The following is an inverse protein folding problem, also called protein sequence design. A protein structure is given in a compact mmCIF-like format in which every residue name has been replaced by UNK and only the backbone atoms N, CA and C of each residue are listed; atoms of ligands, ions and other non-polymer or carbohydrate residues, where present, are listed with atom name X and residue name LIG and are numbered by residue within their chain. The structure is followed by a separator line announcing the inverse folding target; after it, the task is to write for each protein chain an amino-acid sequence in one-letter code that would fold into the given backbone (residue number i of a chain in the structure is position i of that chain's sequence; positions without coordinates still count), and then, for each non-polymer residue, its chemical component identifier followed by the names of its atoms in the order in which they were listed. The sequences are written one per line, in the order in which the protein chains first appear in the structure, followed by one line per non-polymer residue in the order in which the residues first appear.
data_IF_317005872621
#
_entry.id   IF_317005872621
#
_cell.length_a   1.000
_cell.length_b   1.000
_cell.length_c   1.000
_cell.angle_alpha   90.00
_cell.angle_beta   90.00
_cell.angle_gamma   90.00
#
_symmetry.space_group_name_H-M   'P 1'
#
loop_
_entity.id
_entity.type
_entity.pdbx_description
1 polymer ?
#
# COMPACT_ATOMS: atom_id res chain seq x y z
N UNK A 1 23.02 19.39 -18.80
CA UNK A 1 24.02 19.25 -17.87
C UNK A 1 25.38 20.22 -17.64
N UNK A 2 26.18 20.21 -18.62
CA UNK A 2 27.05 21.55 -18.92
C UNK A 2 27.05 23.05 -18.67
N UNK A 3 26.19 23.21 -19.34
CA UNK A 3 25.80 24.45 -19.28
C UNK A 3 25.82 25.13 -17.47
N UNK A 4 24.60 24.18 -16.91
CA UNK A 4 23.84 24.11 -15.57
C UNK A 4 25.25 24.30 -13.95
N UNK A 5 26.01 23.27 -14.71
CA UNK A 5 27.62 22.60 -13.69
C UNK A 5 28.49 24.24 -14.05
N UNK A 6 28.43 24.76 -14.86
CA UNK A 6 29.14 25.77 -15.30
C UNK A 6 28.28 27.14 -14.64
N UNK A 7 27.60 27.49 -15.00
CA UNK A 7 26.67 28.35 -14.13
C UNK A 7 26.92 28.23 -12.73
N UNK A 8 26.85 27.07 -11.49
CA UNK A 8 26.63 27.30 -10.54
C UNK A 8 27.74 26.85 -9.53
N UNK A 9 29.27 26.95 -10.72
CA UNK A 9 30.29 26.57 -10.32
C UNK A 9 30.71 24.71 -9.27
N UNK A 10 29.62 23.92 -10.09
CA UNK A 10 30.14 22.51 -9.81
C UNK A 10 30.86 21.71 -10.82
N UNK A 11 31.02 20.67 -10.65
CA UNK A 11 32.19 19.95 -11.49
C UNK A 11 30.52 19.13 -12.30
N UNK A 12 31.00 18.30 -13.61
CA UNK A 12 29.84 17.76 -14.11
C UNK A 12 29.56 16.39 -13.22
N UNK A 13 30.98 15.98 -12.97
CA UNK A 13 30.30 14.83 -11.36
C UNK A 13 29.62 14.91 -10.13
N UNK A 14 29.58 15.93 -9.85
CA UNK A 14 28.94 16.10 -8.81
C UNK A 14 27.36 16.62 -9.54
N UNK A 15 27.26 17.58 -10.60
CA UNK A 15 26.14 17.91 -10.80
C UNK A 15 25.23 16.01 -11.34
N UNK A 16 26.05 15.16 -11.81
CA UNK A 16 25.90 13.87 -12.22
C UNK A 16 24.83 13.35 -11.05
N UNK A 17 25.82 13.35 -9.62
CA UNK A 17 25.28 12.76 -8.79
C UNK A 17 24.24 13.37 -8.01
N UNK A 18 23.89 14.32 -8.07
CA UNK A 18 22.97 15.28 -7.71
C UNK A 18 21.29 14.87 -8.38
N UNK A 19 21.70 14.80 -9.71
CA UNK A 19 20.50 14.11 -10.84
C UNK A 19 20.40 12.78 -10.34
N UNK A 20 21.64 11.34 -9.92
CA UNK A 20 20.77 10.31 -9.24
C UNK A 20 20.45 10.03 -8.36
N UNK A 21 20.89 11.05 -7.27
CA UNK A 21 19.66 11.48 -6.06
C UNK A 21 18.70 11.55 -6.50
N UNK A 22 18.17 12.81 -7.15
CA UNK A 22 17.06 13.31 -7.63
C UNK A 22 16.03 11.87 -8.08
N UNK A 23 16.74 11.52 -9.24
CA UNK A 23 15.89 10.33 -10.01
C UNK A 23 15.56 9.16 -9.11
N UNK A 24 16.32 9.35 -7.90
CA UNK A 24 16.26 8.14 -6.92
C UNK A 24 15.26 8.44 -6.24
N UNK A 25 15.04 9.63 -5.68
CA UNK A 25 14.26 10.48 -4.75
C UNK A 25 12.99 10.38 -4.93
N UNK A 26 13.12 10.79 -6.62
CA UNK A 26 11.54 11.25 -7.41
C UNK A 26 10.88 10.11 -7.67
N UNK A 27 11.58 8.72 -8.04
CA UNK A 27 11.14 7.05 -8.18
C UNK A 27 10.38 6.65 -6.74
N UNK A 28 11.60 6.83 -5.98
CA UNK A 28 10.96 6.53 -4.51
C UNK A 28 9.80 7.03 -3.87
N UNK A 29 9.62 8.47 -4.13
CA UNK A 29 8.30 9.59 -3.59
C UNK A 29 9.22 10.12 -2.24
N UNK A 30 10.45 9.99 -2.45
CA UNK A 30 11.44 10.46 -0.96
C UNK A 30 12.32 9.98 -0.74
N UNK A 31 13.34 10.21 0.08
CA UNK A 31 14.56 9.69 0.71
C UNK A 31 14.48 8.66 0.84
N UNK A 32 14.55 7.38 1.04
CA UNK A 32 14.06 6.05 1.86
C UNK A 32 13.39 5.02 0.38
N UNK A 33 14.32 4.19 0.23
CA UNK A 33 14.01 3.24 -0.70
C UNK A 33 12.43 2.74 -0.64
N UNK A 34 11.82 2.63 -2.07
CA UNK A 34 10.53 1.63 -1.51
C UNK A 34 10.62 0.36 -0.65
N UNK A 35 11.39 -0.63 -1.59
CA UNK A 35 12.55 -1.60 -0.88
C UNK A 35 13.07 -2.13 0.23
N UNK A 36 13.34 -2.09 1.29
CA UNK A 36 14.10 -2.09 2.17
C UNK A 36 14.06 -0.73 3.32
N UNK A 37 12.95 -0.06 3.06
CA UNK A 37 12.81 1.54 3.58
C UNK A 37 14.05 2.03 4.51
N UNK A 38 15.99 1.73 3.65
CA UNK A 38 16.92 2.50 3.75
C UNK A 38 16.78 4.04 3.30
N UNK A 39 17.31 4.65 4.40
CA UNK A 39 17.87 6.09 3.55
C UNK A 39 18.73 6.13 2.66
N UNK A 40 18.82 7.33 1.70
CA UNK A 40 19.77 7.24 0.96
C UNK A 40 19.65 8.85 0.91
N UNK A 41 20.95 9.55 1.25
CA UNK A 41 21.31 10.51 0.80
C UNK A 41 22.85 11.14 -0.48
N UNK A 42 22.47 12.23 -0.90
CA UNK A 42 23.03 12.18 -2.23
C UNK A 42 24.41 12.17 -2.07
N UNK A 43 24.87 12.14 -2.55
CA UNK A 43 26.73 12.05 -3.15
C UNK A 43 27.34 12.94 -3.92
N UNK A 44 27.00 14.25 -3.00
CA UNK A 44 27.44 15.14 -3.17
C UNK A 44 27.34 16.65 -1.53
N UNK A 45 28.59 16.82 -1.71
CA UNK A 45 28.85 18.10 -1.07
C UNK A 45 27.81 19.03 -0.62
N UNK A 46 27.28 19.44 0.95
CA UNK A 46 26.63 20.20 1.23
C UNK A 46 27.00 22.14 0.15
N UNK A 47 28.22 21.94 0.22
CA UNK A 47 28.79 23.27 -0.23
C UNK A 47 28.18 23.56 -2.08
N UNK A 48 27.83 21.96 -3.17
CA UNK A 48 27.79 21.70 -4.26
C UNK A 48 26.07 22.20 -4.11
N UNK A 49 25.10 21.57 -2.65
CA UNK A 49 23.97 21.83 -3.00
C UNK A 49 23.10 23.29 -2.49
N UNK A 50 24.19 23.54 -1.81
CA UNK A 50 24.02 24.95 -1.35
C UNK A 50 23.84 26.26 -2.40
N UNK A 51 25.14 25.76 -3.76
CA UNK A 51 25.24 26.11 -5.07
C UNK A 51 24.16 26.00 -5.89
N UNK A 52 23.53 25.30 -5.73
CA UNK A 52 22.36 24.71 -6.35
C UNK A 52 21.40 25.18 -6.01
N UNK A 53 20.52 25.27 -4.80
CA UNK A 53 19.58 26.12 -4.02
C UNK A 53 19.86 27.38 -4.51
N UNK A 54 21.06 28.39 -4.90
CA UNK A 54 21.64 29.49 -4.87
C UNK A 54 20.41 30.02 -6.30
N UNK A 55 20.30 29.28 -7.03
CA UNK A 55 19.35 29.71 -8.71
C UNK A 55 18.55 30.10 -8.51
N UNK A 56 17.69 30.05 -7.51
CA UNK A 56 16.55 31.02 -7.13
C UNK A 56 16.23 31.51 -5.65
N UNK A 57 15.79 32.58 -5.71
CA UNK A 57 15.45 32.74 -4.09
C UNK A 57 13.98 31.34 -3.11
N UNK A 58 13.44 31.14 -4.42
CA UNK A 58 12.65 29.95 -3.56
C UNK A 58 13.40 28.66 -3.72
N UNK A 59 14.19 28.44 -4.07
CA UNK A 59 15.05 27.42 -4.05
C UNK A 59 15.79 27.25 -2.86
N UNK A 60 16.59 28.41 -2.48
CA UNK A 60 17.13 28.88 -1.01
C UNK A 60 16.51 28.25 0.49
N UNK A 61 15.10 29.70 0.26
CA UNK A 61 14.21 29.01 0.79
C UNK A 61 13.90 27.28 1.27
N UNK A 62 13.35 26.91 0.38
CA UNK A 62 13.12 25.16 0.67
C UNK A 62 14.31 24.65 0.49
N UNK A 63 15.52 24.45 0.51
CA UNK A 63 16.94 24.36 1.04
C UNK A 63 16.73 24.53 2.34
N UNK A 64 16.82 25.70 2.92
CA UNK A 64 16.92 26.05 4.54
C UNK A 64 16.38 25.15 4.99
N UNK A 65 15.09 24.77 4.55
CA UNK A 65 13.95 23.60 5.35
C UNK A 65 14.86 22.32 5.57
N UNK A 66 15.11 22.21 4.75
CA UNK A 66 16.01 20.96 4.29
C UNK A 66 17.12 20.27 4.79
N UNK A 67 18.28 21.48 4.41
CA UNK A 67 20.02 21.38 4.32
C UNK A 67 20.13 20.51 5.39
N UNK A 68 19.50 20.00 6.78
CA UNK A 68 20.46 19.49 7.53
C UNK A 68 19.77 18.15 7.45
N UNK A 69 18.25 17.40 7.33
CA UNK A 69 17.80 16.31 7.10
C UNK A 69 18.04 15.48 5.55
N UNK A 70 18.55 16.18 4.07
CA UNK A 70 18.77 15.90 3.23
C UNK A 70 20.33 14.98 3.85
N UNK A 71 21.43 15.51 4.42
CA UNK A 71 22.39 14.97 3.97
C UNK A 71 22.91 14.10 5.65
N UNK A 72 21.65 14.05 6.37
CA UNK A 72 21.54 13.37 7.83
C UNK A 72 21.81 11.69 7.40
N UNK A 73 22.38 11.09 8.47
CA UNK A 73 22.82 9.56 7.92
C UNK A 73 21.30 8.70 9.09
N UNK A 74 21.39 9.01 10.01
CA UNK A 74 20.39 8.82 10.80
C UNK A 74 19.33 9.59 10.74
N UNK A 75 17.55 9.33 10.64
CA UNK A 75 17.46 7.61 10.99
C UNK A 75 17.89 7.05 9.64
N UNK A 76 18.42 5.89 10.22
CA UNK A 76 18.45 4.94 8.98
C UNK A 76 17.51 4.41 8.11
N UNK A 77 16.36 4.13 8.71
CA UNK A 77 15.30 3.24 8.02
C UNK A 77 14.37 4.13 8.79
N UNK A 78 12.86 3.21 7.96
CA UNK A 78 11.59 3.57 8.48
C UNK A 78 11.59 2.56 9.50
N UNK A 79 10.65 2.64 10.22
CA UNK A 79 10.46 1.64 11.70
C UNK A 79 9.97 2.74 13.00
N UNK A 80 9.58 2.18 13.95
CA UNK A 80 9.45 2.90 15.30
C UNK A 80 10.19 4.02 15.38
N UNK A 81 9.72 5.01 15.39
CA UNK A 81 10.16 6.83 15.71
C UNK A 81 11.10 6.27 16.96
N UNK A 82 12.14 6.63 16.61
CA UNK A 82 13.67 6.91 17.78
C UNK A 82 15.09 7.19 17.26
N UNK A 83 16.08 7.03 17.70
CA UNK A 83 17.32 7.36 17.13
C UNK A 83 17.54 7.11 16.07
N UNK A 84 16.83 5.65 15.61
CA UNK A 84 17.65 5.38 14.36
C UNK A 84 17.14 4.55 13.39
N UNK A 85 15.27 5.37 13.75
CA UNK A 85 14.49 4.74 12.81
C UNK A 85 13.01 5.97 12.56
N UNK A 86 12.48 6.30 11.69
CA UNK A 86 11.59 7.25 11.54
C UNK A 86 10.05 6.68 11.16
N UNK A 87 9.06 7.43 10.82
CA UNK A 87 8.15 6.83 10.64
C UNK A 87 7.15 8.21 10.49
N UNK A 88 6.68 8.78 8.92
CA UNK A 88 5.22 9.85 8.83
C UNK A 88 4.18 9.33 9.43
N UNK A 89 3.96 8.01 9.58
CA UNK A 89 2.51 8.00 10.20
C UNK A 89 2.53 8.12 11.65
N UNK A 90 3.66 8.84 12.67
CA UNK A 90 3.86 8.65 13.80
C UNK A 90 4.33 10.79 14.12
N UNK A 91 3.98 11.33 13.33
CA UNK A 91 4.22 12.78 13.44
C UNK A 91 3.95 13.17 14.44
N UNK A 92 5.12 14.43 14.88
CA UNK A 92 5.22 15.47 15.87
C UNK A 92 6.08 15.47 16.75
N UNK A 93 6.28 16.10 17.69
CA UNK A 93 8.01 16.41 17.98
C UNK A 93 7.62 15.49 19.47
N UNK A 94 6.57 14.77 20.07
CA UNK A 94 6.38 14.11 21.21
C UNK A 94 6.67 12.54 20.45
N UNK A 95 7.95 11.62 20.89
CA UNK A 95 8.04 10.26 19.98
C UNK A 95 7.40 9.97 20.97
N UNK A 96 5.69 8.85 20.21
CA UNK A 96 5.23 7.93 20.61
C UNK A 96 5.53 6.41 20.67
N UNK A 97 5.34 5.80 21.99
CA UNK A 97 5.81 4.92 21.98
C UNK A 97 5.23 3.18 21.42
N UNK A 98 5.71 2.15 20.99
CA UNK A 98 5.10 1.30 20.52
C UNK A 98 4.13 0.58 21.01
N UNK A 99 4.17 0.83 22.52
CA UNK A 99 3.00 0.19 23.77
C UNK A 99 1.48 1.15 23.29
N UNK A 100 2.04 2.92 23.66
CA UNK A 100 1.08 4.12 23.14
C UNK A 100 0.40 3.57 21.72
N UNK A 101 0.92 3.04 21.02
CA UNK A 101 0.35 3.44 19.23
C UNK A 101 -0.17 1.91 19.99
N UNK A 102 -0.38 0.68 19.95
CA UNK A 102 -0.74 -0.18 20.78
C UNK A 102 -2.57 0.03 20.94
N UNK A 103 -1.94 0.38 21.91
CA UNK A 103 -3.06 1.24 22.82
C UNK A 103 -4.49 1.72 22.19
N UNK A 104 -3.94 2.71 21.44
CA UNK A 104 -4.24 3.96 20.60
C UNK A 104 -5.18 3.41 19.20
N UNK A 105 -4.48 2.00 18.81
CA UNK A 105 -5.46 0.85 17.84
C UNK A 105 -6.26 0.00 18.08
N UNK A 106 -6.15 0.04 19.89
CA UNK A 106 -6.96 -0.96 20.87
C UNK A 106 -8.18 -0.31 20.25
N UNK A 107 -8.01 1.01 20.73
CA UNK A 107 -9.17 1.80 21.23
C UNK A 107 -10.09 2.40 20.17
N UNK A 108 -9.52 2.46 18.93
CA UNK A 108 -10.21 2.40 17.44
C UNK A 108 -10.70 1.29 17.04
N UNK A 109 -10.08 0.03 17.31
CA UNK A 109 -10.70 -1.34 17.33
C UNK A 109 -12.22 -1.05 17.45
N UNK A 110 -12.14 -1.23 18.99
CA UNK A 110 -13.10 -1.38 20.08
C UNK A 110 -14.33 -0.05 19.51
N UNK A 111 -14.02 0.96 19.31
CA UNK A 111 -15.01 1.79 18.89
C UNK A 111 -15.42 1.68 17.44
N UNK A 112 -14.81 0.54 16.70
CA UNK A 112 -15.05 0.29 14.98
C UNK A 112 -14.80 1.32 14.55
N UNK A 113 -13.26 1.90 14.43
CA UNK A 113 -12.41 3.58 13.64
C UNK A 113 -11.72 2.02 12.90
N UNK A 114 -11.75 2.29 11.52
CA UNK A 114 -10.45 1.23 10.65
C UNK A 114 -9.07 2.45 10.37
N UNK A 115 -8.41 1.93 11.30
CA UNK A 115 -6.90 2.44 11.26
C UNK A 115 -6.20 2.73 9.64
N UNK A 116 -6.68 2.83 8.46
CA UNK A 116 -6.10 2.35 7.38
C UNK A 116 -5.40 3.88 6.86
N UNK A 117 -6.78 4.70 7.21
CA UNK A 117 -6.99 5.89 6.78
C UNK A 117 -5.87 7.03 7.77
N UNK A 118 -4.65 6.92 8.18
CA UNK A 118 -5.11 7.69 9.34
C UNK A 118 -3.49 7.65 10.09
N UNK A 119 -3.27 8.83 10.63
CA UNK A 119 -1.93 8.80 11.30
C UNK A 119 -2.08 9.38 12.90
N UNK A 120 -1.21 9.05 13.99
CA UNK A 120 -1.24 9.70 15.42
C UNK A 120 -0.03 10.45 15.53
N UNK A 121 -0.49 11.57 15.98
CA UNK A 121 0.42 12.55 16.65
C UNK A 121 0.23 12.54 18.35
N UNK A 122 1.77 12.41 18.74
CA UNK A 122 1.22 12.44 20.43
C UNK A 122 1.23 13.62 20.62
N UNK A 123 0.60 14.21 22.00
CA UNK A 123 0.84 15.82 22.22
C UNK A 123 0.73 16.10 23.72
N UNK A 124 0.99 16.74 24.43
CA UNK A 124 0.94 17.09 25.79
C UNK A 124 0.02 18.46 25.64
N UNK A 125 -1.22 18.29 26.67
CA UNK A 125 -2.11 18.99 26.78
C UNK A 125 -2.81 19.69 28.35
N UNK A 126 -2.15 20.47 28.75
CA UNK A 126 -2.44 20.88 30.04
C UNK A 126 -2.13 19.39 30.76
N UNK A 127 -1.10 18.90 30.86
CA UNK A 127 -0.61 18.10 31.81
C UNK A 127 -1.42 16.21 31.48
N UNK A 128 -2.10 16.52 30.56
CA UNK A 128 -3.03 15.44 30.22
C UNK A 128 -2.46 15.03 28.60
N UNK A 129 -1.71 13.70 28.81
CA UNK A 129 -1.30 13.35 27.20
C UNK A 129 -2.69 13.09 26.42
N UNK A 130 -2.57 13.49 24.82
CA UNK A 130 -3.96 13.50 24.12
C UNK A 130 -2.96 12.98 22.38
N UNK A 131 -3.61 11.54 22.31
CA UNK A 131 -3.37 11.38 21.29
C UNK A 131 -4.32 11.77 19.55
N UNK A 132 -3.83 12.56 19.07
CA UNK A 132 -4.57 12.98 17.64
C UNK A 132 -4.28 11.85 16.85
N UNK A 133 -5.56 11.54 16.09
CA UNK A 133 -5.57 10.67 14.98
C UNK A 133 -6.17 11.54 14.07
N UNK A 134 -5.30 11.75 12.63
CA UNK A 134 -5.53 12.40 11.73
C UNK A 134 -5.56 11.73 10.66
N UNK A 135 -7.14 11.96 10.83
CA UNK A 135 -7.92 10.94 9.47
C UNK A 135 -7.97 11.90 7.82
N UNK A 136 -7.46 11.19 7.14
CA UNK A 136 -7.26 11.87 5.55
C UNK A 136 -8.53 11.52 5.20
N UNK A 137 -8.59 13.11 4.78
CA UNK A 137 -10.12 13.96 4.24
C UNK A 137 -9.78 14.76 3.81
N UNK A 138 -10.65 15.48 2.57
CA UNK A 138 -11.10 16.51 2.07
C UNK A 138 -11.51 17.94 3.46
N UNK A 139 -12.83 17.30 3.81
CA UNK A 139 -13.75 17.78 5.16
C UNK A 139 -13.01 18.11 6.32
N UNK A 140 -12.83 18.86 6.99
CA UNK A 140 -12.05 19.61 8.28
C UNK A 140 -13.12 19.31 9.34
N UNK A 141 -12.87 18.54 10.10
CA UNK A 141 -13.13 18.86 11.87
C UNK A 141 -13.18 20.44 12.80
N UNK A 142 -13.69 21.00 12.27
CA UNK A 142 -13.69 22.31 13.50
C UNK A 142 -13.45 21.76 14.95
N UNK A 143 -14.53 20.84 15.19
CA UNK A 143 -14.23 20.07 17.03
C UNK A 143 -14.19 18.78 16.19
N UNK A 144 -12.83 18.44 17.40
CA UNK A 144 -12.53 16.67 16.71
C UNK A 144 -12.94 15.90 17.62
N UNK A 145 -13.67 15.01 17.35
CA UNK A 145 -13.74 14.08 18.50
C UNK A 145 -13.29 13.27 19.47
N UNK A 146 -13.50 13.71 20.77
CA UNK A 146 -12.81 12.91 21.89
C UNK A 146 -13.17 11.78 22.46
N UNK A 147 -12.04 11.20 23.20
CA UNK A 147 -12.55 9.37 23.87
C UNK A 147 -11.51 9.14 24.63
N UNK A 148 -12.22 9.32 26.00
CA UNK A 148 -11.25 8.58 26.77
C UNK A 148 -10.20 7.21 26.84
N UNK A 149 -9.30 6.97 26.51
CA UNK A 149 -8.32 6.07 27.27
C UNK A 149 -9.01 5.51 28.71
N UNK A 150 -8.79 4.17 28.86
CA UNK A 150 -9.08 2.95 29.85
C UNK A 150 -7.38 3.70 31.08
N UNK A 151 -7.62 3.26 32.28
CA UNK A 151 -7.17 3.63 33.34
C UNK A 151 -6.15 5.11 33.24
N UNK A 152 -6.91 6.11 32.92
CA UNK A 152 -6.74 7.51 32.58
C UNK A 152 -5.10 8.16 32.39
N UNK A 153 -4.87 6.88 30.94
CA UNK A 153 -3.75 6.74 30.21
C UNK A 153 -3.69 8.01 29.31
N UNK A 154 -4.61 9.09 28.98
CA UNK A 154 -4.63 10.38 28.56
C UNK A 154 -6.16 10.21 27.84
N UNK A 155 -6.29 10.73 26.32
CA UNK A 155 -7.63 10.87 25.42
C UNK A 155 -7.06 10.76 24.02
N UNK A 156 -8.27 10.01 23.13
CA UNK A 156 -7.61 10.01 21.78
C UNK A 156 -8.80 11.16 21.49
N UNK A 157 -8.27 11.93 20.29
CA UNK A 157 -8.56 12.89 19.66
C UNK A 157 -9.01 12.61 18.20
N UNK A 158 -9.97 12.07 17.01
CA UNK A 158 -10.23 12.49 16.60
C UNK A 158 -10.32 13.15 15.11
N UNK A 159 -9.60 13.88 14.62
CA UNK A 159 -9.71 14.99 13.13
C UNK A 159 -10.06 14.29 12.20
N UNK A 160 -10.76 14.96 11.21
CA UNK A 160 -10.77 15.37 9.77
C UNK A 160 -10.32 16.54 9.28
N UNK A 161 -9.60 15.72 7.93
CA UNK A 161 -8.32 17.05 7.45
C UNK A 161 -7.10 16.99 7.03
N UNK A 162 -6.48 15.61 7.22
CA UNK A 162 -5.09 14.68 6.96
C UNK A 162 -5.05 15.17 5.48
N UNK A 163 -4.20 15.49 4.93
CA UNK A 163 -4.16 15.33 3.00
C UNK A 163 -5.25 16.23 2.58
N UNK A 164 -6.12 17.02 3.38
CA UNK A 164 -7.31 17.60 2.54
C UNK A 164 -7.11 18.01 1.22
N UNK A 165 -6.20 18.91 0.87
CA UNK A 165 -5.60 19.87 -0.14
C UNK A 165 -5.59 18.52 -1.49
N UNK A 166 -4.24 17.62 -0.95
CA UNK A 166 -4.34 16.82 -2.10
C UNK A 166 -5.56 15.96 -2.50
N UNK A 167 -6.35 15.43 -1.38
CA UNK A 167 -7.18 14.31 -1.68
C UNK A 167 -8.35 15.49 -2.50
N UNK A 168 -8.79 17.31 -2.47
CA UNK A 168 -9.76 17.59 -3.05
C UNK A 168 -9.02 17.61 -4.15
N UNK A 169 -8.22 17.22 -4.97
CA UNK A 169 -6.83 17.32 -6.47
C UNK A 169 -7.52 16.00 -7.29
N UNK A 170 -7.72 14.94 -5.62
CA UNK A 170 -7.87 13.08 -6.11
C UNK A 170 -9.83 13.56 -6.69
N UNK A 171 -9.94 13.86 -5.93
CA UNK A 171 -11.82 14.19 -5.76
C UNK A 171 -12.30 14.64 -7.03
N UNK A 172 -11.65 15.76 -7.73
CA UNK A 172 -12.33 16.45 -8.77
C UNK A 172 -11.64 15.75 -10.09
N UNK A 173 -10.49 14.98 -9.80
CA UNK A 173 -9.91 14.18 -10.86
C UNK A 173 -10.50 12.65 -11.13
N UNK A 174 -11.67 12.36 -9.65
CA UNK A 174 -12.12 10.80 -10.09
C UNK A 174 -13.39 11.40 -10.28
N UNK A 175 -13.98 12.77 -9.98
CA UNK A 175 -15.97 13.18 -10.54
C UNK A 175 -15.26 13.35 -12.27
N UNK A 176 -13.79 13.83 -12.70
CA UNK A 176 -14.33 14.31 -14.13
C UNK A 176 -13.98 12.93 -14.59
N UNK A 177 -13.39 11.69 -14.43
CA UNK A 177 -13.37 10.37 -14.87
C UNK A 177 -14.71 9.31 -14.68
N UNK A 178 -15.25 9.71 -13.48
CA UNK A 178 -16.71 9.21 -13.66
C UNK A 178 -17.50 9.14 -14.95
N UNK A 179 -17.30 10.87 -15.48
CA UNK A 179 -17.96 10.95 -16.70
C UNK A 179 -17.60 10.02 -18.06
N UNK A 180 -16.35 9.13 -18.06
CA UNK A 180 -16.30 8.56 -18.86
C UNK A 180 -16.35 7.06 -18.07
N UNK A 181 -16.56 6.88 -17.23
CA UNK A 181 -16.98 5.09 -16.96
C UNK A 181 -17.80 4.25 -17.85
N UNK A 182 -17.25 3.22 -18.20
CA UNK A 182 -18.02 2.28 -19.22
C UNK A 182 -19.34 1.88 -18.91
N UNK A 183 -19.39 1.45 -17.86
CA UNK A 183 -20.91 0.91 -16.82
C UNK A 183 -20.93 1.46 -15.73
N UNK A 184 -22.23 1.65 -15.50
CA UNK A 184 -22.63 1.83 -13.74
C UNK A 184 -22.30 1.35 -13.08
N UNK A 185 -21.61 0.25 -12.97
CA UNK A 185 -20.36 -0.32 -11.82
C UNK A 185 -19.55 0.66 -11.42
N UNK A 186 -18.50 1.24 -12.47
CA UNK A 186 -17.74 1.75 -12.60
C UNK A 186 -18.13 3.13 -11.98
N UNK A 187 -19.06 3.87 -12.43
CA UNK A 187 -20.00 5.31 -11.53
C UNK A 187 -19.93 4.99 -10.21
N UNK A 188 -20.74 3.98 -9.71
CA UNK A 188 -20.98 3.50 -8.39
C UNK A 188 -19.34 3.52 -7.65
N UNK A 189 -18.08 2.88 -8.05
CA UNK A 189 -17.55 2.62 -7.03
C UNK A 189 -16.39 3.52 -6.92
N UNK A 190 -16.57 4.51 -8.47
CA UNK A 190 -15.86 5.83 -8.35
C UNK A 190 -16.84 6.31 -7.42
N UNK A 191 -17.88 6.88 -7.52
CA UNK A 191 -18.45 7.93 -6.48
C UNK A 191 -18.18 7.38 -4.90
N UNK A 192 -18.04 6.04 -4.74
CA UNK A 192 -17.83 5.89 -3.49
C UNK A 192 -15.87 6.46 -3.56
N UNK A 193 -15.16 6.19 -4.32
CA UNK A 193 -13.86 6.32 -4.38
C UNK A 193 -13.68 8.11 -4.06
N UNK A 194 -14.48 8.90 -4.10
CA UNK A 194 -14.85 10.11 -3.66
C UNK A 194 -15.00 10.43 -2.67
N UNK A 195 -16.08 9.66 -2.17
CA UNK A 195 -16.55 9.17 -0.72
C UNK A 195 -15.72 9.34 0.18
N UNK A 196 -14.70 8.33 0.07
CA UNK A 196 -13.76 8.13 1.37
C UNK A 196 -12.48 9.19 1.23
N UNK A 197 -12.66 10.03 -0.17
CA UNK A 197 -11.60 10.99 -0.05
C UNK A 197 -12.19 11.75 0.50
N UNK A 198 -13.48 12.67 0.14
CA UNK A 198 -14.07 13.57 0.84
C UNK A 198 -13.99 13.32 2.15
N UNK A 199 -14.94 12.11 2.98
CA UNK A 199 -15.00 12.12 4.24
C UNK A 199 -14.60 11.31 4.84
N UNK A 200 -13.34 10.79 4.47
CA UNK A 200 -12.22 9.91 5.35
C UNK A 200 -12.81 8.41 6.06
N UNK A 201 -15.21 8.40 5.03
CA UNK A 201 -15.45 7.21 5.66
C UNK A 201 -14.48 6.01 4.87
N UNK A 202 -13.90 4.84 5.70
CA UNK A 202 -13.43 3.46 5.30
C UNK A 202 -14.84 2.53 5.77
N UNK A 203 -15.77 2.75 5.52
CA UNK A 203 -17.33 2.22 5.38
C UNK A 203 -17.48 2.37 3.67
N UNK A 204 -17.47 3.62 3.27
CA UNK A 204 -17.28 3.57 1.91
C UNK A 204 -16.59 3.25 1.25
N UNK A 205 -15.36 2.67 1.42
CA UNK A 205 -14.01 2.33 0.74
C UNK A 205 -14.49 0.76 0.47
N UNK A 206 -14.83 0.41 2.07
CA UNK A 206 -15.45 -1.04 1.91
C UNK A 206 -16.61 -1.43 0.82
N UNK A 207 -17.48 -0.70 0.64
CA UNK A 207 -18.52 -0.56 -0.42
C UNK A 207 -18.00 -0.46 -1.91
N UNK A 208 -17.14 0.65 -1.95
CA UNK A 208 -16.71 0.62 -3.79
C UNK A 208 -16.03 -0.77 -3.63
N UNK A 209 -15.21 -1.39 -2.75
CA UNK A 209 -14.28 -2.39 -2.94
C UNK A 209 -15.37 -3.69 -3.68
N UNK A 210 -16.10 -3.96 -2.53
CA UNK A 210 -17.80 -4.74 -3.01
C UNK A 210 -18.42 -4.47 -4.24
N UNK A 211 -18.54 -3.12 -5.07
CA UNK A 211 -18.87 -2.89 -5.88
C UNK A 211 -17.57 -3.50 -7.29
N UNK A 212 -16.55 -2.97 -6.86
CA UNK A 212 -15.45 -3.11 -8.04
C UNK A 212 -14.93 -4.62 -8.19
N UNK A 213 -15.13 -5.07 -6.83
CA UNK A 213 -14.82 -6.80 -7.15
C UNK A 213 -15.78 -7.68 -8.43
N UNK A 214 -17.48 -7.04 -8.54
CA UNK A 214 -18.08 -7.34 -9.74
C UNK A 214 -17.59 -6.27 -10.90
N UNK A 215 -17.28 -5.75 -11.17
CA UNK A 215 -16.59 -5.08 -12.40
C UNK A 215 -15.43 -5.98 -13.26
N UNK A 216 -16.35 -7.45 -13.30
CA UNK A 216 -15.06 -8.41 -14.02
C UNK A 216 -14.82 -8.21 -15.80
N UNK A 217 -13.36 -8.40 -15.85
CA UNK A 217 -12.77 -8.21 -16.90
C UNK A 217 -13.03 -7.22 -17.72
N UNK A 218 -12.17 -5.59 -17.23
CA UNK A 218 -12.75 -4.26 -17.53
C UNK A 218 -11.52 -3.89 -18.29
N UNK A 219 -11.67 -3.28 -19.21
CA UNK A 219 -11.08 -2.85 -20.24
C UNK A 219 -9.41 -2.07 -19.80
N UNK A 220 -10.12 -1.16 -19.03
CA UNK A 220 -9.27 0.34 -18.14
C UNK A 220 -9.66 -0.63 -16.57
N UNK A 221 -8.09 -1.35 -15.89
CA UNK A 221 -8.86 -1.33 -14.30
C UNK A 221 -8.13 -0.67 -13.61
N UNK A 222 -8.78 0.12 -12.83
CA UNK A 222 -7.69 0.77 -11.70
C UNK A 222 -8.04 0.44 -10.32
N UNK A 223 -7.07 0.66 -9.65
CA UNK A 223 -7.33 0.80 -8.11
C UNK A 223 -6.80 1.91 -7.41
N UNK A 224 -7.23 2.38 -6.48
CA UNK A 224 -6.75 3.87 -5.84
C UNK A 224 -7.71 3.79 -4.32
N UNK A 225 -6.83 4.29 -3.58
CA UNK A 225 -7.23 4.09 -2.07
C UNK A 225 -5.76 4.25 -1.10
N UNK A 226 -5.72 4.31 0.49
CA UNK A 226 -4.83 3.68 1.07
C UNK A 226 -4.93 2.21 1.51
N UNK A 227 -4.38 1.53 0.78
CA UNK A 227 -4.30 -0.49 0.51
C UNK A 227 -3.14 -0.66 1.07
N UNK A 228 -2.02 -0.61 0.95
CA UNK A 228 -1.38 -1.22 1.49
C UNK A 228 -0.55 -1.40 3.11
N UNK A 229 -0.44 -2.22 4.33
CA UNK A 229 -0.17 -1.58 5.17
C UNK A 229 1.67 -1.17 5.83
N UNK A 230 2.46 -1.66 4.46
CA UNK A 230 3.93 -2.55 4.92
C UNK A 230 4.71 -1.80 5.31
N UNK A 231 4.66 -0.45 5.12
CA UNK A 231 5.41 0.83 6.09
C UNK A 231 4.73 1.66 7.13
N UNK A 232 3.92 0.92 7.51
CA UNK A 232 3.60 1.33 9.05
C UNK A 232 4.42 0.24 9.76
N UNK A 233 5.44 1.01 10.93
CA UNK A 233 5.66 -0.22 11.51
C UNK A 233 4.96 -1.52 12.63
N UNK A 234 3.66 -0.74 13.18
CA UNK A 234 2.66 -1.27 12.88
C UNK A 234 1.56 -2.17 12.51
N UNK A 235 1.86 -1.92 11.23
CA UNK A 235 1.12 -2.64 10.37
C UNK A 235 -0.19 -2.50 10.41
N UNK A 236 -0.80 -1.42 10.63
CA UNK A 236 -2.50 -1.51 10.45
C UNK A 236 -3.12 -0.14 9.65
N UNK A 237 -2.07 0.82 9.23
CA UNK A 237 -2.06 2.27 8.31
C UNK A 237 -1.60 2.09 6.96
N UNK A 238 -2.32 2.14 6.34
CA UNK A 238 -2.17 2.00 4.82
C UNK A 238 -1.02 3.09 4.00
N UNK A 239 -0.65 2.36 2.94
CA UNK A 239 0.20 4.02 2.43
C UNK A 239 -1.07 4.32 1.34
N UNK A 240 -0.97 5.42 0.40
CA UNK A 240 -1.63 6.03 -0.41
C UNK A 240 -1.55 5.23 -1.73
N UNK A 241 -2.25 4.39 -2.62
CA UNK A 241 -1.44 4.36 -3.87
C UNK A 241 -2.71 4.53 -4.70
N UNK A 242 -2.62 4.68 -6.23
CA UNK A 242 -3.17 4.66 -7.14
C UNK A 242 -2.53 4.02 -8.33
N UNK A 243 -3.44 3.25 -9.42
CA UNK A 243 -3.09 3.17 -10.91
C UNK A 243 -3.88 3.04 -11.42
N UNK A 244 -3.11 2.61 -12.97
CA UNK A 244 -4.65 2.66 -14.04
C UNK A 244 -3.88 1.97 -14.91
N UNK A 245 -4.55 1.18 -15.82
CA UNK A 245 -3.44 -0.17 -16.17
C UNK A 245 -5.03 -0.45 -17.84
N UNK A 246 -4.29 -0.72 -18.83
CA UNK A 246 -5.30 -1.80 -19.70
C UNK A 246 -5.26 -3.30 -19.37
N UNK A 247 -5.79 -4.01 -19.78
CA UNK A 247 -6.19 -5.48 -19.67
C UNK A 247 -5.04 -5.97 -21.15
N UNK A 248 -4.61 -7.45 -20.75
CA UNK A 248 -4.23 -7.98 -21.71
C UNK A 248 -5.04 -8.80 -21.75
N UNK A 249 -5.77 -9.08 -23.29
CA UNK A 249 -7.01 -9.87 -23.20
C UNK A 249 -6.21 -11.55 -23.55
N UNK A 250 -4.96 -11.69 -24.19
CA UNK A 250 -4.89 -12.50 -24.69
C UNK A 250 -3.99 -13.33 -23.33
N UNK A 251 -3.54 -12.64 -22.35
CA UNK A 251 -3.16 -13.38 -21.66
C UNK A 251 -3.94 -13.85 -20.11
N UNK A 252 -4.75 -12.68 -19.91
CA UNK A 252 -6.10 -12.91 -19.12
C UNK A 252 -6.52 -13.99 -19.60
N UNK A 253 -6.73 -14.30 -20.96
CA UNK A 253 -7.49 -15.77 -21.07
C UNK A 253 -7.04 -16.72 -21.01
N UNK A 254 -6.12 -17.17 -20.51
CA UNK A 254 -4.96 -18.00 -19.99
C UNK A 254 -5.12 -18.17 -18.37
N UNK A 255 -4.67 -16.98 -17.71
CA UNK A 255 -5.82 -16.76 -16.61
C UNK A 255 -6.82 -17.69 -16.14
N UNK A 256 -7.65 -16.72 -16.90
CA UNK A 256 -8.97 -17.37 -16.30
C UNK A 256 -9.63 -18.93 -16.97
N UNK A 257 -8.44 -19.43 -17.89
CA UNK A 257 -8.90 -21.10 -17.92
C UNK A 257 -7.77 -21.45 -16.49
N UNK A 258 -6.92 -21.10 -15.87
CA UNK A 258 -6.81 -21.70 -14.91
C UNK A 258 -7.43 -21.47 -13.35
N UNK A 259 -7.88 -20.55 -13.37
CA UNK A 259 -9.34 -20.15 -12.31
C UNK A 259 -10.51 -20.93 -12.53
N UNK A 260 -11.06 -21.08 -13.81
CA UNK A 260 -12.01 -21.94 -13.82
C UNK A 260 -11.72 -23.31 -13.47
N UNK A 261 -10.65 -23.64 -13.40
CA UNK A 261 -9.69 -25.14 -12.76
C UNK A 261 -9.10 -25.13 -11.60
N UNK A 262 -8.89 -23.84 -10.63
CA UNK A 262 -8.49 -23.82 -9.73
C UNK A 262 -9.08 -24.62 -8.40
N UNK A 263 -10.27 -24.76 -8.53
CA UNK A 263 -10.69 -26.16 -7.40
C UNK A 263 -9.61 -27.57 -7.30
N UNK A 264 -9.16 -28.29 -8.79
CA UNK A 264 -8.95 -29.05 -8.92
C UNK A 264 -7.27 -29.00 -8.29
N UNK A 265 -6.85 -27.61 -7.93
CA UNK A 265 -5.05 -27.41 -7.36
C UNK A 265 -5.62 -27.60 -5.91
N UNK A 266 -6.40 -27.02 -5.64
CA UNK A 266 -6.92 -26.44 -4.13
C UNK A 266 -6.95 -27.74 -3.30
N UNK A 267 -7.91 -28.73 -3.90
CA UNK A 267 -8.04 -29.87 -3.02
C UNK A 267 -6.86 -30.79 -3.29
N UNK A 268 -5.42 -30.02 -3.59
CA UNK A 268 -3.92 -30.72 -3.41
C UNK A 268 -3.23 -30.10 -2.82
N UNK A 269 -4.10 -28.92 -2.03
CA UNK A 269 -3.29 -27.86 -1.17
C UNK A 269 -2.43 -29.23 0.44
N UNK A 270 -1.90 -29.14 1.17
CA UNK A 270 -1.21 -29.94 2.01
C UNK A 270 -2.17 -29.89 3.08
N UNK A 271 -3.26 -28.90 3.57
CA UNK A 271 -4.43 -29.00 4.14
C UNK A 271 -5.72 -29.37 3.43
N UNK A 272 -5.73 -29.68 2.57
CA UNK A 272 -6.79 -30.65 1.67
C UNK A 272 -7.01 -31.64 2.62
N UNK A 273 -8.44 -31.97 3.28
CA UNK A 273 -8.75 -33.04 3.47
C UNK A 273 -9.66 -34.26 2.88
N UNK A 274 -10.22 -35.33 3.03
CA UNK A 274 -10.65 -36.53 2.15
C UNK A 274 -12.15 -36.23 1.76
N UNK A 275 -12.56 -36.26 0.74
CA UNK A 275 -13.50 -35.94 -0.01
C UNK A 275 -14.78 -35.88 1.15
N UNK A 276 -14.98 -36.30 2.03
CA UNK A 276 -16.18 -35.77 3.06
C UNK A 276 -16.12 -34.42 4.01
N UNK A 277 -15.45 -33.34 3.61
CA UNK A 277 -14.86 -32.31 4.58
C UNK A 277 -14.79 -31.09 3.39
N UNK A 278 -15.85 -30.57 2.92
CA UNK A 278 -15.85 -29.04 2.28
C UNK A 278 -15.31 -30.05 0.44
N UNK A 279 -16.18 -30.97 0.23
CA UNK A 279 -15.71 -31.02 -1.32
C UNK A 279 -14.21 -31.64 -1.52
N UNK A 280 -13.47 -31.88 -0.49
CA UNK A 280 -12.17 -32.45 -0.24
C UNK A 280 -11.30 -31.25 -0.23
N UNK A 281 -11.72 -29.72 -0.08
CA UNK A 281 -11.32 -29.00 0.26
C UNK A 281 -10.10 -28.26 1.72
N UNK A 282 -11.19 -29.58 3.07
CA UNK A 282 -11.12 -29.82 3.99
C UNK A 282 -11.10 -28.22 4.87
N UNK A 283 -11.10 -28.39 6.03
CA UNK A 283 -11.83 -27.37 6.95
C UNK A 283 -10.89 -26.38 7.48
N UNK A 284 -9.94 -25.71 6.78
CA UNK A 284 -9.22 -24.69 6.74
C UNK A 284 -9.26 -23.74 5.66
N UNK A 285 -10.32 -24.46 4.75
CA UNK A 285 -10.66 -23.83 3.44
C UNK A 285 -11.97 -22.93 3.25
N UNK A 286 -12.16 -22.27 1.84
CA UNK A 286 -13.15 -20.91 1.86
C UNK A 286 -14.14 -22.31 1.26
N UNK A 287 -15.37 -22.42 2.33
CA UNK A 287 -16.75 -23.26 1.80
C UNK A 287 -17.03 -22.70 0.58
N UNK A 288 -17.10 -21.83 0.50
CA UNK A 288 -17.51 -20.97 -0.71
C UNK A 288 -16.25 -20.41 -2.04
N UNK A 289 -15.82 -21.06 -2.89
CA UNK A 289 -15.06 -20.79 -3.70
C UNK A 289 -15.55 -20.25 -4.42
N UNK A 290 -15.61 -18.57 -4.73
CA UNK A 290 -16.21 -17.97 -5.66
C UNK A 290 -14.63 -17.79 -6.48
N UNK A 291 -14.53 -18.07 -7.74
CA UNK A 291 -13.94 -17.95 -8.62
C UNK A 291 -12.97 -16.47 -8.81
N UNK A 292 -12.09 -15.71 -7.86
CA UNK A 292 -11.96 -14.57 -8.08
C UNK A 292 -11.98 -14.24 -9.86
N UNK A 293 -11.62 -12.60 -10.02
CA UNK A 293 -11.24 -12.27 -11.44
C UNK A 293 -9.63 -12.69 -11.32
N UNK A 294 -8.78 -12.68 -12.50
CA UNK A 294 -7.61 -12.74 -12.89
C UNK A 294 -6.89 -12.49 -13.95
N UNK A 295 -6.99 -11.08 -13.99
CA UNK A 295 -6.34 -10.13 -15.09
C UNK A 295 -4.61 -9.88 -14.93
N UNK A 296 -4.65 -10.29 -16.27
CA UNK A 296 -3.05 -9.62 -16.92
C UNK A 296 -3.32 -8.08 -17.08
N UNK A 297 -2.68 -7.34 -16.25
CA UNK A 297 -2.68 -5.51 -17.27
C UNK A 297 -1.17 -5.25 -17.56
N UNK A 298 -1.38 -4.06 -18.13
CA UNK A 298 -0.22 -3.05 -18.67
C UNK A 298 -0.25 -1.58 -17.95
N UNK A 299 0.52 -1.07 -16.94
CA UNK A 299 0.52 -0.20 -16.51
C UNK A 299 0.47 0.64 -16.96
N UNK A 300 -0.41 1.73 -17.21
CA UNK A 300 -0.02 3.32 -18.01
C UNK A 300 0.31 3.93 -16.86
N UNK A 301 0.35 4.15 -15.44
CA UNK A 301 0.25 5.02 -14.16
C UNK A 301 0.20 4.38 -12.94
N UNK A 302 1.23 4.10 -12.38
CA UNK A 302 1.06 3.71 -10.97
C UNK A 302 1.96 4.89 -10.06
N UNK A 303 0.97 4.99 -9.13
CA UNK A 303 1.30 6.16 -7.88
C UNK A 303 1.41 5.15 -6.84
N UNK A 304 2.80 5.02 -6.11
CA UNK A 304 2.98 4.18 -5.08
C UNK A 304 4.70 4.54 -5.20
N UNK A 305 5.07 4.00 -4.23
CA UNK A 305 6.66 3.97 -3.57
C UNK A 305 7.17 2.57 -3.94
N UNK A 306 6.46 1.59 -4.13
CA UNK A 306 6.91 -0.04 -4.71
C UNK A 306 5.89 -0.19 -5.43
N UNK A 307 6.30 -0.51 -6.82
CA UNK A 307 5.47 -1.41 -8.09
C UNK A 307 5.42 -2.61 -7.57
N UNK A 308 4.52 -3.20 -7.55
CA UNK A 308 4.19 -4.17 -7.08
C UNK A 308 3.90 -5.29 -8.79
N UNK A 309 5.02 -6.80 -8.86
CA UNK A 309 4.69 -7.47 -10.04
C UNK A 309 2.97 -8.02 -10.38
N UNK A 310 2.62 -8.43 -8.76
CA UNK A 310 1.37 -8.62 -8.68
C UNK A 310 0.15 -8.35 -7.44
N UNK A 311 -1.07 -7.99 -7.79
CA UNK A 311 -1.45 -7.95 -6.31
C UNK A 311 -3.17 -8.56 -5.87
N UNK A 312 -3.31 -8.92 -4.67
CA UNK A 312 -4.42 -9.57 -4.48
C UNK A 312 -5.26 -8.53 -4.14
N UNK A 313 -6.63 -8.16 -4.24
CA UNK A 313 -7.29 -7.54 -3.66
C UNK A 313 -9.05 -7.39 -3.65
N UNK A 314 -9.65 -7.21 -2.34
CA UNK A 314 -9.22 -6.12 -1.81
C UNK A 314 -8.54 -6.67 -0.78
N UNK A 315 -7.94 -5.92 0.80
CA UNK A 315 -7.67 -6.46 2.04
C UNK A 315 -7.99 -6.63 2.82
N UNK A 316 -9.67 -6.56 2.80
CA UNK A 316 -10.37 -6.85 3.53
C UNK A 316 -10.97 -7.90 3.56
N UNK A 317 -10.88 -9.53 4.40
CA UNK A 317 -10.69 -10.69 4.49
C UNK A 317 -12.04 -10.71 4.44
N UNK A 318 -13.04 -10.03 5.11
CA UNK A 318 -14.68 -10.75 5.50
C UNK A 318 -14.83 -10.50 3.85
N UNK A 319 -14.93 -9.19 3.01
CA UNK A 319 -15.30 -9.01 1.41
C UNK A 319 -14.58 -10.09 0.97
N UNK A 320 -13.23 -10.41 1.26
CA UNK A 320 -12.73 -11.87 0.74
C UNK A 320 -13.32 -12.77 0.91
N UNK A 321 -13.89 -13.35 1.48
CA UNK A 321 -14.80 -14.42 2.08
C UNK A 321 -16.42 -14.35 1.29
N UNK A 322 -17.21 -13.32 1.83
CA UNK A 322 -18.46 -12.59 1.11
C UNK A 322 -18.87 -12.28 -0.14
N UNK A 323 -17.72 -12.34 -0.86
CA UNK A 323 -17.82 -11.26 -2.03
C UNK A 323 -16.60 -11.80 -3.33
N UNK A 324 -15.35 -12.09 -2.49
CA UNK A 324 -14.84 -12.45 -3.44
C UNK A 324 -13.29 -11.64 -3.64
N UNK A 325 -12.11 -11.60 -4.29
CA UNK A 325 -11.71 -10.80 -5.09
C UNK A 325 -11.27 -10.81 -6.18
N UNK A 326 -10.29 -9.69 -6.62
CA UNK A 326 -9.43 -9.60 -8.26
C UNK A 326 -7.86 -9.69 -7.85
N UNK A 327 -7.98 -10.44 -8.55
CA UNK A 327 -5.99 -11.17 -8.87
C UNK A 327 -5.55 -10.24 -10.03
N UNK A 328 -4.03 -10.07 -10.28
CA UNK A 328 -3.86 -8.74 -11.05
C UNK A 328 -2.22 -8.95 -11.04
N UNK A 329 -1.93 -9.36 -12.33
CA UNK A 329 -0.66 -9.71 -12.97
C UNK A 329 -0.67 -8.27 -13.53
N UNK A 330 1.20 -7.21 -13.09
CA UNK A 330 1.45 -6.52 -13.93
C UNK A 330 2.62 -6.94 -15.03
N UNK A 331 2.05 -7.48 -15.95
CA UNK A 331 3.43 -8.26 -17.02
C UNK A 331 4.28 -7.35 -17.60
N UNK A 332 4.54 -5.65 -17.98
CA UNK A 332 4.58 -4.56 -18.02
C UNK A 332 6.09 -4.58 -17.60
N UNK A 333 5.71 -4.54 -16.01
CA UNK A 333 6.79 -4.46 -15.30
C UNK A 333 7.61 -5.64 -14.70
N UNK A 334 6.75 -6.62 -14.98
CA UNK A 334 7.70 -8.34 -14.79
C UNK A 334 8.59 -8.45 -16.32
N UNK A 335 8.17 -7.72 -17.25
CA UNK A 335 9.01 -8.19 -18.64
C UNK A 335 10.03 -6.82 -18.36
N UNK A 336 9.57 -5.89 -17.61
CA UNK A 336 10.84 -4.62 -17.82
C UNK A 336 12.16 -5.35 -16.55
N UNK A 337 11.66 -6.10 -15.71
CA UNK A 337 12.39 -6.63 -14.46
C UNK A 337 12.97 -7.75 -15.20
N UNK A 338 12.55 -8.32 -15.92
CA UNK A 338 13.01 -9.31 -16.41
C UNK A 338 14.06 -9.40 -17.63
N UNK A 339 14.26 -8.66 -18.30
CA UNK A 339 15.15 -7.90 -18.95
C UNK A 339 16.33 -7.39 -18.97
N UNK A 340 16.35 -6.61 -17.91
CA UNK A 340 17.11 -6.26 -17.36
C UNK A 340 18.30 -7.09 -16.90
N UNK A 341 19.24 -6.80 -18.00
CA UNK A 341 21.27 -7.67 -18.36
C UNK A 341 21.75 -7.24 -16.91
N UNK A 342 20.93 -7.99 -16.27
CA UNK A 342 21.95 -7.51 -14.48
C UNK A 342 22.70 -8.97 -15.27
N UNK A 343 23.84 -8.86 -13.99
CA UNK A 343 25.49 -9.92 -13.73
C UNK A 343 23.81 -11.25 -12.62
N UNK A 344 23.73 -12.19 -12.85
CA UNK A 344 23.38 -13.11 -11.86
C UNK A 344 24.54 -13.49 -11.12
N UNK A 345 25.05 -12.78 -9.85
CA UNK A 345 25.65 -12.92 -9.02
C UNK A 345 26.16 -14.47 -8.32
N UNK A 346 25.32 -15.09 -8.44
CA UNK A 346 24.82 -15.90 -7.75
C UNK A 346 24.65 -17.60 -8.42
N UNK A 347 24.44 -17.33 -9.77
CA UNK A 347 24.04 -18.48 -10.86
C UNK A 347 25.60 -18.49 -11.30
N UNK A 348 25.74 -19.76 -11.48
CA UNK A 348 27.39 -20.25 -11.99
C UNK A 348 26.78 -20.82 -13.58
N UNK A 349 28.11 -20.01 -13.83
CA UNK A 349 28.44 -19.58 -15.72
C UNK A 349 27.60 -20.75 -16.44
N UNK A 350 28.14 -22.10 -15.72
CA UNK A 350 27.53 -23.24 -16.50
C UNK A 350 25.67 -23.44 -16.52
N UNK A 351 24.95 -22.34 -15.60
CA UNK A 351 23.45 -22.51 -15.43
C UNK A 351 23.14 -21.11 -16.02
N UNK A 352 23.82 -20.16 -16.19
CA UNK A 352 23.94 -18.71 -17.09
C UNK A 352 22.32 -18.70 -18.01
N UNK A 353 22.94 -19.65 -18.87
CA UNK A 353 21.97 -19.45 -20.11
C UNK A 353 20.77 -20.12 -19.68
N UNK A 354 20.37 -21.09 -19.12
CA UNK A 354 19.21 -21.92 -18.87
C UNK A 354 18.43 -20.62 -17.81
N UNK A 355 19.23 -20.38 -16.97
CA UNK A 355 18.47 -19.17 -15.97
C UNK A 355 18.07 -18.58 -16.77
N UNK A 356 19.14 -17.51 -17.75
CA UNK A 356 18.50 -16.40 -18.33
C UNK A 356 17.04 -16.99 -19.12
N UNK A 357 17.30 -17.94 -19.95
CA UNK A 357 15.76 -18.22 -20.63
C UNK A 357 14.97 -18.94 -19.76
N UNK A 358 14.84 -19.19 -18.69
CA UNK A 358 13.51 -19.35 -17.95
C UNK A 358 13.24 -18.16 -16.83
N UNK A 359 14.33 -17.54 -16.75
CA UNK A 359 14.15 -16.43 -15.58
C UNK A 359 12.57 -16.07 -15.49
N UNK A 360 12.46 -15.41 -17.02
CA UNK A 360 10.46 -14.49 -17.12
C UNK A 360 9.94 -15.99 -16.55
N UNK A 361 9.66 -16.90 -17.53
CA UNK A 361 8.39 -17.75 -17.26
C UNK A 361 8.17 -18.44 -16.30
N UNK A 362 9.11 -18.31 -15.25
CA UNK A 362 9.53 -19.14 -13.88
C UNK A 362 9.08 -18.16 -12.94
N UNK A 363 9.37 -16.82 -12.97
CA UNK A 363 9.07 -15.74 -12.45
C UNK A 363 7.30 -15.48 -12.70
N UNK A 364 6.99 -15.49 -13.84
CA UNK A 364 5.84 -15.01 -14.27
C UNK A 364 4.57 -15.80 -13.73
N UNK A 365 5.17 -17.11 -13.84
CA UNK A 365 4.20 -18.32 -12.73
C UNK A 365 4.21 -18.62 -11.63
N UNK A 366 5.51 -18.02 -10.52
CA UNK A 366 5.53 -17.79 -10.04
C UNK A 366 4.51 -16.91 -9.12
N UNK A 367 4.81 -15.80 -9.59
CA UNK A 367 3.08 -14.64 -9.29
C UNK A 367 2.05 -15.04 -9.34
N UNK A 368 1.78 -15.42 -10.74
CA UNK A 368 0.40 -16.11 -10.64
C UNK A 368 0.39 -16.90 -10.01
N UNK A 369 0.62 -18.22 -9.02
CA UNK A 369 0.45 -19.01 -7.98
C UNK A 369 1.07 -18.34 -6.84
N UNK A 370 1.36 -17.21 -6.45
CA UNK A 370 1.56 -16.48 -5.38
C UNK A 370 0.11 -15.67 -5.12
N UNK A 371 -0.85 -15.11 -6.31
CA UNK A 371 -1.55 -14.66 -6.03
C UNK A 371 -2.96 -15.25 -6.15
N UNK A 372 -2.70 -16.11 -6.75
CA UNK A 372 -4.45 -16.83 -6.87
C UNK A 372 -4.84 -18.16 -5.84
N UNK A 373 -3.22 -19.32 -6.17
CA UNK A 373 -3.59 -20.66 -5.27
C UNK A 373 -2.92 -19.95 -3.90
N UNK A 374 -1.94 -18.96 -3.69
CA UNK A 374 -1.46 -18.25 -2.41
C UNK A 374 -1.99 -17.25 -1.13
N UNK A 375 -2.63 -16.58 -1.75
CA UNK A 375 -3.43 -15.12 -1.49
C UNK A 375 -4.77 -15.39 -1.30
N UNK A 376 -5.22 -16.00 -2.30
CA UNK A 376 -6.60 -16.36 -2.40
C UNK A 376 -7.30 -17.64 -1.85
N UNK A 377 -6.05 -18.63 -1.02
CA UNK A 377 -6.93 -19.69 -0.52
C UNK A 377 -6.22 -19.38 1.07
N UNK A 378 -7.34 -20.35 1.77
CA UNK A 378 -7.59 -20.69 3.42
C UNK A 378 -8.63 -19.63 3.37
N UNK A 379 -9.20 -20.04 4.94
CA UNK A 379 -10.13 -19.31 5.27
C UNK A 379 -9.86 -18.97 6.63
N UNK A 380 -9.87 -17.68 7.06
CA UNK A 380 -9.57 -16.79 8.41
C UNK A 380 -10.68 -17.51 9.12
N UNK A 381 -10.45 -18.04 10.32
CA UNK A 381 -11.17 -18.62 11.70
C UNK A 381 -11.69 -17.16 12.85
N UNK A 382 -13.15 -16.90 12.07
CA UNK A 382 -13.53 -15.54 13.46
C UNK A 382 -14.83 -16.21 14.19
N UNK A 383 -14.92 -16.00 15.20
CA UNK A 383 -15.96 -16.26 16.12
C UNK A 383 -16.80 -15.16 15.79
N UNK A 384 -18.07 -15.90 16.00
CA UNK A 384 -19.10 -15.41 15.27
C UNK A 384 -19.81 -14.67 16.81
N UNK A 385 -20.81 -13.67 16.67
CA UNK A 385 -20.93 -13.17 18.28
C UNK A 385 -22.07 -14.03 18.81
N UNK A 386 -22.81 -14.99 17.65
CA UNK A 386 -24.38 -15.65 17.74
C UNK A 386 -24.77 -16.54 18.04
N UNK A 387 -23.40 -17.59 18.26
CA UNK A 387 -24.03 -19.06 18.15
C UNK A 387 -22.86 -19.64 19.69
N UNK A 388 -23.75 -20.31 19.89
CA UNK A 388 -23.66 -21.19 21.68
C UNK A 388 -22.54 -22.05 21.32
N UNK A 389 -21.73 -22.47 19.84
CA UNK A 389 -20.59 -23.52 20.38
C UNK A 389 -19.52 -22.85 20.18
N UNK A 390 -18.62 -22.46 21.31
CA UNK A 390 -17.64 -22.84 21.84
C UNK A 390 -16.65 -23.34 21.25
N UNK A 391 -16.12 -22.74 19.95
CA UNK A 391 -14.99 -23.64 19.25
C UNK A 391 -13.26 -23.31 19.75
N UNK A 392 -12.72 -24.69 20.04
CA UNK A 392 -11.54 -24.67 20.71
C UNK A 392 -10.63 -24.63 20.02
N UNK A 393 -10.32 -23.73 18.79
CA UNK A 393 -8.84 -23.85 18.35
C UNK A 393 -9.03 -22.01 18.55
N UNK A 394 -8.07 -21.13 18.01
CA UNK A 394 -7.84 -20.32 18.17
C UNK A 394 -8.78 -19.28 17.06
N UNK A 395 -9.25 -17.79 17.16
CA UNK A 395 -9.94 -17.21 16.25
C UNK A 395 -9.63 -16.12 16.44
N UNK A 396 -10.16 -15.00 15.56
CA UNK A 396 -10.17 -13.57 15.13
C UNK A 396 -11.17 -13.17 15.98
N UNK A 397 -11.19 -12.31 16.35
CA UNK A 397 -12.55 -11.53 16.85
C UNK A 397 -13.24 -10.43 15.78
N UNK A 398 -14.81 -10.39 15.67
CA UNK A 398 -15.10 -10.10 14.80
C UNK A 398 -14.48 -9.17 13.54
N UNK A 399 -13.52 -7.86 14.32
CA UNK A 399 -12.93 -6.84 13.51
C UNK A 399 -11.02 -7.08 13.80
N UNK A 400 -10.75 -8.22 14.31
CA UNK A 400 -9.07 -8.57 14.34
C UNK A 400 -8.83 -9.08 12.63
N UNK A 401 -8.04 -8.20 12.00
CA UNK A 401 -7.60 -8.56 11.03
C UNK A 401 -6.31 -9.39 10.88
#
# INVERSE_FOLDING_TARGET
MKSLANEVQITSRELHAFLEYAATFLSSLGNYYGSGDQKFVPDVSAESLKKLAAKSPKLKVLYSEIAEPILATPPFSLGYPGDLAQSAYYPGLHIISKEEIALVSQALEGWSIFPENTRIRKVESAGTTVFEVLQASVEEDEICQEFPLPDSKGVVRICRGDHSGELALVCSSLATASKHAANETQKEFLAHYIEIFRTGSLHAYRDSQRIWITDKAPLVENISGFVEPYRDPYGTRAEFEGLVAISDIEETKALTRLVENSATFIKRLSWAEGAGVDDGKGSFEKTLFEPPDFTSIHILVYCSSIIFPGINLPNCNNIRQECGSKNVIISNRMSAESKKGDLCPFIDESEAETFQKHKYPAYYWWVVLHELPGHGTSKMMVKRVNTSTISTKPWYMPRQT
#
